data_IF_349551423459
#
_entry.id   IF_349551423459
#
_cell.length_a   1.000
_cell.length_b   1.000
_cell.length_c   1.000
_cell.angle_alpha   90.00
_cell.angle_beta   90.00
_cell.angle_gamma   90.00
#
_symmetry.space_group_name_H-M   'P 1'
#
loop_
_entity.id
_entity.type
_entity.pdbx_description
1 polymer ?
#
# COMPACT_ATOMS: atom_id res chain seq x y z
N UNK A 1 -18.75 6.99 7.61
CA UNK A 1 -18.08 6.14 8.52
C UNK A 1 -16.76 7.05 8.39
N UNK A 2 -16.47 7.20 9.86
CA UNK A 2 -15.26 7.33 10.55
C UNK A 2 -14.15 6.20 10.60
N UNK A 3 -13.77 5.44 9.16
CA UNK A 3 -12.91 4.83 9.10
C UNK A 3 -11.27 5.35 9.63
N UNK A 4 -10.73 4.97 10.88
CA UNK A 4 -9.81 5.56 11.59
C UNK A 4 -9.07 4.90 10.56
N UNK A 5 -7.94 5.94 10.14
CA UNK A 5 -6.72 5.85 9.34
C UNK A 5 -5.32 5.31 10.39
N UNK A 6 -6.05 4.03 11.23
CA UNK A 6 -4.83 3.24 11.58
C UNK A 6 -3.99 2.57 11.35
N UNK A 7 -2.67 2.92 11.72
CA UNK A 7 -1.59 2.28 10.94
C UNK A 7 -1.80 0.75 11.19
N UNK A 8 -1.02 0.30 10.23
CA UNK A 8 -1.80 -1.61 10.53
C UNK A 8 -0.42 -2.43 10.03
N UNK A 9 -0.09 -3.72 10.24
CA UNK A 9 0.83 -4.72 9.93
C UNK A 9 0.41 -5.71 8.94
N UNK A 10 1.39 -5.59 8.10
CA UNK A 10 1.45 -6.88 6.86
C UNK A 10 2.71 -7.65 7.43
N UNK A 11 2.81 -9.15 7.02
CA UNK A 11 3.73 -10.08 6.91
C UNK A 11 4.20 -10.04 4.91
N UNK A 12 5.69 -9.55 4.70
CA UNK A 12 5.69 -9.63 3.26
C UNK A 12 7.12 -10.39 3.46
N UNK A 13 7.35 -11.28 2.77
CA UNK A 13 8.84 -12.10 2.70
C UNK A 13 9.42 -12.58 4.09
N UNK A 14 8.60 -12.53 4.73
CA UNK A 14 8.83 -12.90 6.42
C UNK A 14 9.23 -11.53 7.30
N UNK A 15 9.02 -10.60 6.53
CA UNK A 15 9.16 -8.88 7.62
C UNK A 15 7.97 -8.35 7.52
N UNK A 16 8.02 -7.78 8.67
CA UNK A 16 6.60 -7.14 9.29
C UNK A 16 6.96 -5.78 8.68
N UNK A 17 6.26 -5.56 7.76
CA UNK A 17 5.73 -4.25 7.28
C UNK A 17 4.64 -3.22 7.79
N UNK A 18 5.21 -1.92 8.03
CA UNK A 18 4.54 -0.95 8.87
C UNK A 18 3.64 -0.43 7.55
N UNK A 19 2.02 -0.19 7.71
CA UNK A 19 1.65 1.00 6.61
C UNK A 19 0.87 1.74 7.57
N UNK A 20 1.10 2.48 7.10
CA UNK A 20 0.47 3.96 7.45
C UNK A 20 -0.47 4.70 6.32
N UNK A 21 -1.90 4.88 6.44
CA UNK A 21 -2.70 5.21 5.12
C UNK A 21 -2.28 6.69 5.45
N UNK A 22 -2.47 7.50 4.14
CA UNK A 22 -2.35 8.87 3.89
C UNK A 22 -3.27 8.99 2.48
N UNK A 23 -4.12 9.73 3.13
CA UNK A 23 -5.32 10.62 2.49
C UNK A 23 -5.13 11.58 1.73
N UNK A 24 -4.94 11.92 0.30
CA UNK A 24 -5.00 12.76 -0.36
C UNK A 24 -5.83 13.20 -1.63
N UNK A 25 -6.61 13.98 -0.93
CA UNK A 25 -7.75 14.32 -1.31
C UNK A 25 -8.64 13.34 -2.02
N UNK A 26 -8.94 12.90 -2.99
CA UNK A 26 -9.45 11.27 -3.51
C UNK A 26 -8.64 10.54 -3.76
N UNK A 27 -7.34 10.30 -3.22
CA UNK A 27 -7.02 9.55 -3.80
C UNK A 27 -6.14 9.17 -1.74
N UNK A 28 -5.88 7.66 -1.99
CA UNK A 28 -5.26 6.70 -0.58
C UNK A 28 -3.59 6.32 -1.33
N UNK A 29 -2.90 6.38 -0.16
CA UNK A 29 -1.60 5.84 -0.47
C UNK A 29 -1.44 5.43 0.71
N UNK A 30 -0.30 5.07 0.71
CA UNK A 30 0.15 3.76 1.91
C UNK A 30 1.28 3.61 1.48
N UNK A 31 2.23 3.97 2.39
CA UNK A 31 3.29 5.02 3.12
C UNK A 31 3.80 3.27 3.86
N UNK A 32 4.80 1.93 3.28
CA UNK A 32 5.57 0.99 3.86
C UNK A 32 6.81 1.38 4.27
N UNK A 33 6.73 0.82 5.40
CA UNK A 33 8.58 1.39 6.26
C UNK A 33 8.71 -0.18 6.98
N UNK A 34 9.52 -0.39 7.07
CA UNK A 34 10.25 -1.52 7.53
C UNK A 34 11.12 -1.41 8.70
N UNK A 35 10.99 -2.02 9.82
CA UNK A 35 12.06 -1.92 11.28
C UNK A 35 13.45 -2.37 10.82
N UNK A 36 13.77 -3.50 9.89
CA UNK A 36 14.86 -3.82 9.66
C UNK A 36 15.60 -3.63 8.70
N UNK A 37 14.97 -2.21 7.58
CA UNK A 37 15.94 -1.88 6.71
C UNK A 37 15.29 -0.55 6.20
N UNK A 38 15.86 0.70 6.37
CA UNK A 38 15.57 1.61 6.29
C UNK A 38 15.56 1.55 4.74
N UNK A 39 14.39 2.19 4.80
CA UNK A 39 13.67 2.25 3.37
C UNK A 39 12.01 2.84 3.27
N UNK A 40 11.62 3.85 2.39
CA UNK A 40 10.09 4.39 2.56
C UNK A 40 9.73 3.85 0.93
N UNK A 41 8.54 3.45 1.21
CA UNK A 41 8.00 2.98 -0.28
C UNK A 41 6.79 3.17 0.00
N UNK A 42 6.24 3.62 -1.25
CA UNK A 42 4.49 3.97 -1.24
C UNK A 42 4.16 3.46 -2.11
N UNK A 43 3.00 2.85 -1.67
CA UNK A 43 1.86 2.02 -2.60
C UNK A 43 0.56 2.63 -3.08
N UNK A 44 0.00 2.86 -3.78
CA UNK A 44 -1.65 3.28 -4.40
C UNK A 44 -1.80 2.31 -5.41
N UNK A 45 -3.28 2.77 -5.29
CA UNK A 45 -4.00 1.98 -6.54
C UNK A 45 -4.05 2.86 -7.69
N UNK A 46 -4.22 2.50 -8.55
CA UNK A 46 -4.20 3.84 -9.91
C UNK A 46 -5.15 2.72 -10.89
N UNK A 47 -5.43 3.93 -12.21
CA UNK A 47 -6.55 2.81 -12.95
C UNK A 47 -6.00 3.16 -14.39
N UNK A 48 -6.15 1.79 -15.21
CA UNK A 48 -5.36 1.97 -16.30
C UNK A 48 -6.24 2.85 -17.28
N UNK A 49 -6.27 2.99 -18.33
CA UNK A 49 -6.88 3.04 -19.83
C UNK A 49 -8.22 2.19 -19.98
N UNK A 50 -8.07 1.81 -19.35
CA UNK A 50 -9.17 0.44 -19.51
C UNK A 50 -10.46 0.40 -18.54
N UNK A 51 -10.25 1.57 -17.29
CA UNK A 51 -10.78 1.40 -16.44
C UNK A 51 -10.34 0.41 -15.50
N UNK A 52 -9.65 -0.65 -15.58
CA UNK A 52 -9.20 -1.63 -14.59
C UNK A 52 -8.02 -0.96 -13.15
N UNK A 53 -8.60 -0.90 -11.77
CA UNK A 53 -7.41 -1.17 -10.59
C UNK A 53 -6.42 -1.52 -10.85
N UNK A 54 -5.54 -1.00 -10.38
CA UNK A 54 -4.24 -2.16 -10.05
C UNK A 54 -3.28 -1.18 -9.10
N UNK A 55 -2.31 -2.38 -8.67
CA UNK A 55 -1.95 -1.44 -7.45
C UNK A 55 -0.23 -1.11 -7.88
N UNK A 56 0.21 0.05 -7.52
CA UNK A 56 1.35 0.50 -8.46
C UNK A 56 2.16 1.47 -7.18
N UNK A 57 3.54 1.51 -7.32
CA UNK A 57 4.18 2.25 -6.16
C UNK A 57 5.11 3.70 -7.02
N UNK A 58 4.95 4.95 -5.96
CA UNK A 58 5.29 6.24 -6.31
C UNK A 58 6.27 6.77 -5.67
N UNK A 59 7.50 7.01 -6.10
CA UNK A 59 7.52 7.41 -7.66
C UNK A 59 8.20 6.06 -8.50
N UNK A 60 8.72 5.20 -8.51
CA UNK A 60 9.44 4.38 -8.55
C UNK A 60 8.83 3.16 -9.73
N UNK A 61 7.20 3.22 -9.64
CA UNK A 61 7.01 2.42 -10.65
C UNK A 61 7.31 0.86 -10.44
N UNK A 62 7.43 0.52 -9.33
CA UNK A 62 7.41 -1.03 -9.17
C UNK A 62 6.06 -1.66 -9.07
N UNK A 63 5.52 -2.06 -10.22
CA UNK A 63 4.25 -2.85 -10.21
C UNK A 63 4.68 -4.13 -9.41
N UNK A 64 5.53 -5.17 -9.66
CA UNK A 64 5.53 -6.42 -8.73
C UNK A 64 5.50 -6.58 -7.58
N UNK A 65 6.41 -5.91 -6.97
CA UNK A 65 6.09 -5.48 -5.42
C UNK A 65 5.27 -4.40 -4.92
N UNK A 66 4.61 -3.71 -5.65
CA UNK A 66 3.20 -3.14 -5.24
C UNK A 66 1.99 -3.89 -5.73
N UNK A 67 1.96 -4.77 -5.95
CA UNK A 67 0.95 -5.71 -6.73
C UNK A 67 1.20 -6.72 -5.41
N UNK A 68 1.66 -7.10 -5.10
CA UNK A 68 2.08 -8.06 -3.61
C UNK A 68 1.65 -7.73 -2.39
N UNK A 69 2.51 -6.50 -2.52
CA UNK A 69 1.83 -5.53 -1.65
C UNK A 69 0.54 -5.09 -1.03
N UNK A 70 -0.02 -5.23 -2.53
CA UNK A 70 -1.40 -4.21 -1.99
C UNK A 70 -2.58 -5.10 -2.14
N UNK A 71 -2.63 -7.04 -2.39
CA UNK A 71 -3.04 -7.56 -2.22
C UNK A 71 -3.06 -7.79 -0.66
N UNK A 72 -1.97 -7.80 -0.12
CA UNK A 72 -2.01 -8.01 1.81
C UNK A 72 -2.87 -6.73 2.33
N UNK A 73 -2.54 -5.79 1.77
CA UNK A 73 -3.17 -4.38 2.21
C UNK A 73 -4.77 -4.61 1.95
N UNK A 74 -5.29 -4.75 0.82
CA UNK A 74 -6.63 -5.64 0.68
C UNK A 74 -7.49 -6.47 1.38
N UNK A 75 -6.38 -7.53 1.80
CA UNK A 75 -7.01 -8.74 2.65
C UNK A 75 -7.09 -8.46 3.89
N UNK A 76 -6.18 -7.41 4.39
CA UNK A 76 -6.00 -6.80 5.61
C UNK A 76 -7.60 -5.67 5.89
N UNK A 77 -7.50 -5.25 4.95
CA UNK A 77 -8.43 -3.56 5.31
C UNK A 77 -10.20 -4.35 5.06
N UNK A 78 -10.62 -5.66 4.96
CA UNK A 78 -11.40 -6.41 4.05
C UNK A 78 -12.44 -7.56 5.68
N UNK A 79 -10.79 -7.37 6.61
CA UNK A 79 -11.40 -7.71 7.74
C UNK A 79 -11.97 -6.84 8.62
#
# INVERSE_FOLDING_TARGET
MKDQDIPFEIIYEQQTLKVEIIRSGKSVVYKITNDKKPGVFFVTRAMDAEKKYFWTSIPEGRLEIAAKIGVLIEEKIKQ
#
